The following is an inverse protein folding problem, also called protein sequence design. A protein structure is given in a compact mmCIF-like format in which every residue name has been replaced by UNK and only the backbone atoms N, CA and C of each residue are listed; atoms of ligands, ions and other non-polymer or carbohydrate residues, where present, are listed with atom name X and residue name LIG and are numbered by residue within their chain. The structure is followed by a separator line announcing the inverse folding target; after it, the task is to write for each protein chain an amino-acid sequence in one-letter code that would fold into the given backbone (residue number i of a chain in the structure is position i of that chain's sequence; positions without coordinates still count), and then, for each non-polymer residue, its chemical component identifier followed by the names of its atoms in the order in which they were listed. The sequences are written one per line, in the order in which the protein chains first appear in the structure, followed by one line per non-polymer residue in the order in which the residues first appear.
data_IF_471370176433
#
_entry.id   IF_471370176433
#
_cell.length_a   1.000
_cell.length_b   1.000
_cell.length_c   1.000
_cell.angle_alpha   90.00
_cell.angle_beta   90.00
_cell.angle_gamma   90.00
#
_symmetry.space_group_name_H-M   'P 1'
#
loop_
_entity.id
_entity.type
_entity.pdbx_description
1 polymer ?
#
# COMPACT_ATOMS: atom_id res chain seq x y z
N UNK A 1 24.62 -5.71 -11.07
CA UNK A 1 23.54 -5.16 -9.98
C UNK A 1 22.61 -3.99 -10.92
N UNK A 2 21.36 -4.85 -10.79
CA UNK A 2 20.01 -4.04 -11.34
C UNK A 2 19.46 -2.93 -10.27
N UNK A 3 19.90 -1.54 -10.32
CA UNK A 3 19.48 -0.81 -9.98
C UNK A 3 17.75 -0.38 -9.57
N UNK A 4 18.06 0.64 -8.57
CA UNK A 4 16.68 0.89 -7.88
C UNK A 4 15.82 1.02 -8.84
N UNK A 5 14.19 0.10 -9.17
CA UNK A 5 13.42 0.61 -10.44
C UNK A 5 12.62 1.09 -10.12
N UNK A 6 12.39 2.27 -10.99
CA UNK A 6 11.21 2.81 -10.73
C UNK A 6 9.79 2.57 -11.22
N UNK A 7 9.04 2.21 -10.36
CA UNK A 7 7.52 2.03 -10.69
C UNK A 7 6.10 2.54 -10.26
N UNK A 8 4.95 2.92 -10.71
CA UNK A 8 3.85 3.60 -10.68
C UNK A 8 3.19 2.77 -9.81
N UNK A 9 3.28 3.40 -8.36
CA UNK A 9 1.70 3.34 -7.60
C UNK A 9 0.75 3.02 -8.17
N UNK A 10 0.46 2.03 -8.03
CA UNK A 10 -1.29 2.10 -8.42
C UNK A 10 -2.71 2.71 -8.39
N UNK A 11 -2.47 3.03 -6.67
CA UNK A 11 -3.48 3.94 -5.83
C UNK A 11 -3.35 4.79 -6.29
N UNK A 12 -2.16 5.82 -5.93
CA UNK A 12 -1.98 7.16 -6.13
C UNK A 12 -0.95 7.65 -7.34
N UNK A 13 -0.82 7.09 -8.13
CA UNK A 13 0.02 6.71 -9.42
C UNK A 13 1.29 7.75 -9.32
N UNK A 14 1.56 8.05 -8.52
CA UNK A 14 3.23 8.26 -7.72
C UNK A 14 4.08 7.53 -8.32
N UNK A 15 5.34 8.16 -8.99
CA UNK A 15 6.65 6.96 -9.25
C UNK A 15 7.18 6.70 -7.76
N UNK A 16 7.48 5.58 -7.45
CA UNK A 16 8.31 5.19 -6.25
C UNK A 16 9.43 3.71 -6.78
N UNK A 17 10.26 4.00 -5.64
CA UNK A 17 11.20 3.05 -5.65
C UNK A 17 11.00 1.74 -5.34
N UNK A 18 11.43 0.89 -6.24
CA UNK A 18 11.44 -0.70 -6.43
C UNK A 18 12.36 -1.37 -5.40
N UNK A 19 12.47 -1.87 -4.63
CA UNK A 19 13.35 -2.87 -3.49
C UNK A 19 13.81 -4.33 -4.18
N UNK A 20 12.94 -4.27 -5.18
CA UNK A 20 13.02 -5.77 -5.26
C UNK A 20 12.51 -6.73 -4.33
N UNK A 21 13.12 -7.97 -4.16
CA UNK A 21 12.92 -9.22 -2.67
C UNK A 21 12.60 -8.08 -1.52
N UNK A 22 13.01 -7.23 -1.08
CA UNK A 22 12.72 -6.44 -0.07
C UNK A 22 11.51 -5.59 -0.12
N UNK A 23 10.32 -5.80 -0.51
CA UNK A 23 8.93 -5.45 -0.67
C UNK A 23 8.53 -4.33 0.51
N UNK A 24 8.28 -3.30 0.13
CA UNK A 24 7.96 -2.30 0.99
C UNK A 24 6.80 -2.80 2.12
N UNK A 25 5.80 -3.38 1.68
CA UNK A 25 5.00 -4.20 2.59
C UNK A 25 5.29 -4.90 3.85
N UNK A 26 6.72 -5.63 3.57
CA UNK A 26 7.77 -6.61 4.25
C UNK A 26 7.84 -5.49 5.87
N UNK A 27 8.91 -4.47 4.93
CA UNK A 27 9.31 -3.30 5.97
C UNK A 27 8.48 -2.89 6.67
N UNK A 28 7.04 -2.24 6.17
CA UNK A 28 6.37 -1.50 6.89
C UNK A 28 5.58 -2.07 7.49
N UNK A 29 5.13 -3.33 7.15
CA UNK A 29 4.67 -4.27 8.90
C UNK A 29 3.15 -4.47 8.25
N UNK A 30 3.09 -4.93 7.22
CA UNK A 30 1.30 -4.80 6.62
C UNK A 30 0.79 -6.11 7.67
N UNK A 31 -0.39 -6.23 7.90
CA UNK A 31 -1.02 -7.38 8.34
C UNK A 31 -1.24 -8.71 7.31
N UNK A 32 -1.76 -9.74 7.51
CA UNK A 32 -2.33 -10.88 6.70
C UNK A 32 -3.62 -9.81 6.48
N UNK A 33 -4.61 -9.68 7.14
CA UNK A 33 -5.84 -9.09 6.40
C UNK A 33 -5.34 -7.72 5.88
N UNK A 34 -4.91 -7.14 6.03
CA UNK A 34 -4.64 -5.70 4.98
C UNK A 34 -3.67 -6.42 3.72
N UNK A 35 -2.94 -7.35 3.87
CA UNK A 35 -2.52 -7.58 2.76
C UNK A 35 -3.44 -8.54 1.97
N UNK A 36 -4.35 -9.24 2.19
CA UNK A 36 -5.41 -10.02 1.70
C UNK A 36 -6.26 -8.74 0.50
N UNK A 37 -6.80 -7.57 1.35
CA UNK A 37 -7.13 -6.12 0.97
C UNK A 37 -6.92 -5.57 -0.04
N UNK A 38 -5.23 -5.27 -0.08
CA UNK A 38 -4.48 -4.94 -0.63
C UNK A 38 -4.08 -6.04 -2.15
N UNK A 39 -4.08 -6.87 -2.38
CA UNK A 39 -4.07 -8.24 -3.31
C UNK A 39 -5.75 -8.10 -4.08
N UNK A 40 -6.44 -8.40 -3.51
CA UNK A 40 -8.16 -8.02 -3.97
C UNK A 40 -8.41 -7.02 -4.32
N UNK A 41 -7.48 -5.80 -4.21
CA UNK A 41 -8.31 -4.75 -5.14
C UNK A 41 -6.85 -4.13 -6.13
N UNK A 42 -5.62 -3.78 -6.07
CA UNK A 42 -4.68 -4.04 -6.82
C UNK A 42 -3.94 -4.93 -7.23
N UNK A 43 -3.54 -4.81 -8.43
CA UNK A 43 -2.52 -5.95 -9.71
C UNK A 43 -1.42 -5.33 -9.52
N UNK A 44 -1.22 -3.94 -9.18
CA UNK A 44 0.33 -3.93 -9.04
C UNK A 44 0.89 -3.69 -7.94
N UNK A 45 1.94 -3.15 -7.80
CA UNK A 45 2.29 -2.71 -6.71
C UNK A 45 2.15 -0.77 -5.54
N UNK A 46 2.09 -1.47 -4.29
CA UNK A 46 1.80 0.14 -3.89
C UNK A 46 3.28 0.97 -3.65
N UNK A 47 3.42 2.10 -3.13
CA UNK A 47 4.10 2.83 -2.57
C UNK A 47 4.13 2.74 -1.38
N UNK A 48 5.63 3.08 -1.13
CA UNK A 48 5.58 2.73 0.79
C UNK A 48 4.71 4.30 1.20
N UNK A 49 4.12 5.15 1.06
CA UNK A 49 2.96 6.42 1.56
C UNK A 49 2.03 5.62 1.40
N UNK A 50 1.13 4.64 0.46
CA UNK A 50 -0.02 4.14 0.16
C UNK A 50 -0.03 3.25 0.96
N UNK A 51 1.35 1.96 1.36
CA UNK A 51 1.47 1.20 2.26
C UNK A 51 1.33 1.61 3.80
N UNK A 52 1.86 3.10 4.18
CA UNK A 52 1.94 3.26 5.68
C UNK A 52 0.91 3.90 5.90
N UNK A 53 -0.48 4.48 4.50
CA UNK A 53 -1.88 4.48 5.18
C UNK A 53 -2.62 2.97 5.57
N UNK A 54 -1.94 2.09 4.91
CA UNK A 54 -2.53 1.02 5.33
C UNK A 54 -2.61 0.09 6.55
N UNK A 55 -0.69 0.21 6.79
CA UNK A 55 -0.60 0.22 7.94
C UNK A 55 -1.46 0.74 9.09
N UNK A 56 -1.48 2.21 9.04
CA UNK A 56 -2.19 3.48 9.64
C UNK A 56 -3.61 3.23 9.74
N UNK A 57 -4.54 2.53 9.26
CA UNK A 57 -5.65 2.05 8.53
C UNK A 57 -6.04 3.33 8.38
N UNK A 58 -5.54 4.30 7.67
CA UNK A 58 -6.49 5.21 7.14
C UNK A 58 -6.99 4.94 5.42
N UNK A 59 -6.21 4.03 4.96
CA UNK A 59 -6.40 2.95 3.57
C UNK A 59 -6.84 1.82 3.98
N UNK A 60 -7.81 1.01 3.92
CA UNK A 60 -8.04 -0.50 3.97
C UNK A 60 -9.21 -1.30 4.12
N UNK A 61 -9.14 -2.45 4.69
CA UNK A 61 -10.44 -2.89 4.90
C UNK A 61 -10.96 -2.22 6.14
N UNK A 62 -11.80 -1.00 5.77
CA UNK A 62 -12.64 -0.53 7.05
C UNK A 62 -13.36 -1.28 7.88
N UNK A 63 -13.42 -1.41 8.60
CA UNK A 63 -14.08 -1.65 9.79
C UNK A 63 -15.53 -0.77 9.36
N UNK A 64 -16.56 -1.59 8.63
CA UNK A 64 -17.76 -1.17 8.21
C UNK A 64 -18.39 -0.52 9.30
N UNK A 65 -18.54 1.02 10.08
CA UNK A 65 -19.02 1.27 10.85
C UNK A 65 -18.50 2.77 11.34
N UNK A 66 -18.39 3.67 10.15
CA UNK A 66 -18.39 5.01 10.35
C UNK A 66 -18.37 6.27 9.08
N UNK A 67 -19.85 6.50 9.00
CA UNK A 67 -20.41 7.51 7.77
C UNK A 67 -19.19 8.86 7.72
N UNK A 68 -19.64 9.84 6.86
CA UNK A 68 -18.31 10.60 5.88
C UNK A 68 -18.13 11.33 6.57
N UNK A 69 -16.87 12.03 6.17
CA UNK A 69 -16.19 13.54 6.02
C UNK A 69 -17.71 14.45 6.25
N UNK A 70 -17.20 15.14 7.60
CA UNK A 70 -17.58 16.13 8.23
C UNK A 70 -17.04 17.30 9.14
N UNK A 71 -16.33 18.26 8.56
CA UNK A 71 -16.98 19.64 8.75
C UNK A 71 -16.09 20.95 7.81
#
# INVERSE_FOLDING_TARGET
MRGPVAKTCEHCRQPFECVGYQCWCGKIGITEQQMDWIAARFKDCLCPVCLQQVADGVLGPQPSNETPHGT
#
